data_IF_437740828155
#
_entry.id   IF_437740828155
#
_cell.length_a   1.000
_cell.length_b   1.000
_cell.length_c   1.000
_cell.angle_alpha   90.00
_cell.angle_beta   90.00
_cell.angle_gamma   90.00
#
_symmetry.space_group_name_H-M   'P 1'
#
loop_
_entity.id
_entity.type
_entity.pdbx_description
1 polymer ?
#
# COMPACT_ATOMS: atom_id res chain seq x y z
N UNK A 1 35.27 6.30 2.44
CA UNK A 1 35.67 5.68 0.95
C UNK A 1 36.44 4.57 0.90
N UNK A 2 36.91 4.34 1.87
CA UNK A 2 38.19 2.64 1.58
C UNK A 2 36.85 1.72 1.79
N UNK A 3 36.04 1.59 2.97
CA UNK A 3 34.84 1.07 2.91
C UNK A 3 34.20 0.42 1.80
N UNK A 4 33.67 1.30 0.65
CA UNK A 4 33.31 0.94 -0.27
C UNK A 4 34.18 -0.23 -1.12
N UNK A 5 35.46 -0.08 -1.08
CA UNK A 5 35.96 -1.21 -1.99
C UNK A 5 36.28 -2.60 -1.52
N UNK A 6 35.98 -2.92 -0.15
CA UNK A 6 35.27 -4.10 0.19
C UNK A 6 34.01 -4.09 -0.30
N UNK A 7 33.94 -5.35 -1.10
CA UNK A 7 32.56 -5.90 -1.07
C UNK A 7 31.75 -6.25 -0.76
N UNK A 8 32.10 -6.65 0.72
CA UNK A 8 31.00 -7.22 2.05
C UNK A 8 30.50 -6.16 2.49
N UNK A 9 31.39 -5.00 2.88
CA UNK A 9 30.93 -3.53 3.57
C UNK A 9 29.98 -2.50 2.54
N UNK A 10 30.13 -2.71 1.41
CA UNK A 10 29.40 -1.98 0.29
C UNK A 10 28.19 -2.72 0.19
N UNK A 11 27.75 -3.96 0.06
CA UNK A 11 26.83 -4.32 0.40
C UNK A 11 25.59 -4.55 1.59
N UNK A 12 26.74 -4.61 3.01
CA UNK A 12 26.14 -3.72 4.02
C UNK A 12 25.28 -2.43 3.85
N UNK A 13 26.16 -1.64 3.19
CA UNK A 13 25.95 -0.06 3.56
C UNK A 13 24.80 0.13 2.57
N UNK A 14 24.48 -0.59 0.93
CA UNK A 14 23.47 -0.87 0.17
C UNK A 14 21.92 -1.26 1.09
N UNK A 15 22.63 -2.74 1.90
CA UNK A 15 21.71 -2.63 2.73
C UNK A 15 20.43 -1.83 3.61
N UNK A 16 21.68 -1.29 4.41
CA UNK A 16 21.17 -0.10 5.32
C UNK A 16 20.56 0.87 4.47
N UNK A 17 21.02 1.15 3.99
CA UNK A 17 20.42 2.56 3.01
C UNK A 17 18.89 2.22 2.63
N UNK A 18 19.16 0.97 2.41
CA UNK A 18 17.45 0.65 2.14
C UNK A 18 16.55 0.53 3.05
N UNK A 19 16.90 0.04 4.26
CA UNK A 19 15.96 0.22 5.52
C UNK A 19 15.47 1.78 5.59
N UNK A 20 16.73 2.37 5.72
CA UNK A 20 16.56 3.86 5.50
C UNK A 20 15.21 4.45 5.18
N UNK A 21 16.17 4.09 3.82
CA UNK A 21 14.85 5.07 2.29
C UNK A 21 13.32 4.14 2.81
N UNK A 22 13.48 3.15 2.94
CA UNK A 22 12.29 2.02 3.24
C UNK A 22 11.01 2.58 4.52
N UNK A 23 12.37 3.06 5.64
CA UNK A 23 11.34 4.11 6.75
C UNK A 23 10.39 5.48 6.38
N UNK A 24 11.06 5.92 5.74
CA UNK A 24 11.24 6.96 4.76
C UNK A 24 9.90 7.27 4.06
N UNK A 25 9.96 6.48 3.33
CA UNK A 25 8.94 6.22 2.19
C UNK A 25 7.51 5.47 3.03
N UNK A 26 7.96 4.97 4.38
CA UNK A 26 6.49 4.44 4.93
C UNK A 26 6.00 5.56 5.53
N UNK A 27 6.32 6.28 5.86
CA UNK A 27 6.09 7.56 7.28
C UNK A 27 4.97 8.41 6.10
N UNK A 28 5.13 8.39 4.81
CA UNK A 28 4.15 9.08 3.94
C UNK A 28 2.79 8.40 3.58
N UNK A 29 2.87 7.19 3.98
CA UNK A 29 1.96 6.32 3.09
C UNK A 29 1.19 5.96 4.10
N UNK A 30 -0.24 5.24 3.68
CA UNK A 30 -0.84 4.58 4.66
C UNK A 30 -1.93 3.10 3.73
N UNK A 31 -1.56 2.14 4.97
CA UNK A 31 -1.87 0.70 3.80
C UNK A 31 -3.50 0.71 4.54
N UNK A 32 -4.68 0.33 3.44
CA UNK A 32 -5.98 0.51 3.67
C UNK A 32 -6.46 -0.97 3.19
N UNK A 33 -7.08 -1.22 3.39
CA UNK A 33 -8.04 -2.68 3.27
C UNK A 33 -9.41 -2.51 3.41
N UNK A 34 -10.01 -3.03 2.76
CA UNK A 34 -11.37 -2.69 2.34
C UNK A 34 -12.93 -3.83 1.81
N UNK A 35 -13.59 -3.99 2.28
CA UNK A 35 -14.95 -4.77 1.56
C UNK A 35 -15.48 -3.87 0.62
N UNK A 36 -15.82 -4.56 -0.65
CA UNK A 36 -16.87 -3.55 -1.67
C UNK A 36 -17.59 -4.67 -2.08
N UNK A 37 -18.89 -4.04 -3.03
CA UNK A 37 -19.43 -5.13 -3.44
C UNK A 37 -19.19 -5.05 -5.00
N UNK A 38 -19.34 -6.23 -5.74
CA UNK A 38 -19.15 -5.99 -7.01
C UNK A 38 -19.64 -4.66 -7.97
N UNK A 39 -20.83 -4.67 -8.14
CA UNK A 39 -21.07 -3.22 -8.37
C UNK A 39 -20.82 -1.47 -7.81
N UNK A 40 -19.63 -1.68 -6.56
CA UNK A 40 -19.10 -0.63 -6.31
C UNK A 40 -17.75 -0.67 -6.62
N UNK A 41 -17.19 -1.37 -7.25
CA UNK A 41 -15.97 -1.75 -7.11
C UNK A 41 -15.27 -0.48 -8.04
N UNK A 42 -15.82 -0.46 -9.33
CA UNK A 42 -15.28 0.51 -10.34
C UNK A 42 -15.40 2.11 -10.04
N UNK A 43 -16.35 2.25 -8.80
CA UNK A 43 -16.51 3.54 -7.92
C UNK A 43 -15.86 3.96 -7.37
N UNK A 44 -14.88 2.73 -6.75
CA UNK A 44 -13.79 2.97 -5.68
C UNK A 44 -12.51 3.25 -6.46
N UNK A 45 -12.11 2.39 -7.70
CA UNK A 45 -10.98 2.22 -8.53
C UNK A 45 -10.70 3.70 -9.25
N UNK A 46 -11.83 4.32 -9.34
CA UNK A 46 -11.91 5.41 -10.42
C UNK A 46 -11.40 6.78 -9.45
N UNK A 47 -11.65 6.44 -7.67
CA UNK A 47 -11.78 7.39 -7.28
C UNK A 47 -10.24 7.36 -6.14
N UNK A 48 -9.75 6.07 -6.56
CA UNK A 48 -8.28 5.74 -6.29
C UNK A 48 -7.33 6.52 -6.82
N UNK A 49 -6.35 7.23 -6.11
CA UNK A 49 -5.18 7.29 -6.76
C UNK A 49 -4.50 6.53 -7.80
N UNK A 50 -3.95 7.14 -9.31
CA UNK A 50 -3.42 5.98 -10.48
C UNK A 50 -2.52 5.53 -10.05
N UNK A 51 -1.50 6.22 -9.08
CA UNK A 51 0.28 5.49 -9.17
C UNK A 51 -0.45 3.74 -8.55
N UNK A 52 -0.97 3.54 -7.97
CA UNK A 52 -1.56 2.49 -7.49
C UNK A 52 -2.60 1.26 -7.61
N UNK A 53 -1.87 0.39 -8.13
CA UNK A 53 -3.03 -0.74 -8.22
C UNK A 53 -3.01 -1.93 -7.29
N UNK A 54 -4.38 -1.68 -7.08
CA UNK A 54 -5.24 -2.06 -5.59
C UNK A 54 -4.88 -3.84 -6.09
N UNK A 55 -4.88 -4.66 -4.82
CA UNK A 55 -4.93 -6.09 -4.95
C UNK A 55 -6.73 -5.91 -4.55
N UNK A 56 -7.51 -6.57 -5.47
CA UNK A 56 -8.56 -6.79 -4.90
C UNK A 56 -8.71 -8.85 -5.41
N UNK A 57 -9.54 -9.13 -4.35
CA UNK A 57 -9.66 -10.90 -3.97
C UNK A 57 -11.13 -11.38 -3.29
N UNK A 58 -11.84 -11.69 -4.06
CA UNK A 58 -12.81 -12.41 -3.96
C UNK A 58 -13.22 -12.87 -2.38
N UNK A 59 -14.35 -12.38 -1.39
CA UNK A 59 -14.27 -12.55 -0.31
C UNK A 59 -14.71 -14.35 -0.58
N UNK A 60 -14.42 -14.96 0.98
CA UNK A 60 -14.77 -16.56 0.62
C UNK A 60 -15.95 -16.81 1.99
N UNK A 61 -16.45 -17.83 1.95
CA UNK A 61 -17.04 -18.13 2.99
C UNK A 61 -19.13 -17.96 2.62
N UNK A 62 -20.11 -18.52 3.00
CA UNK A 62 -21.46 -18.60 2.88
C UNK A 62 -21.94 -17.10 2.97
N UNK A 63 -23.07 -16.13 2.21
CA UNK A 63 -23.04 -15.04 2.11
C UNK A 63 -22.21 -14.05 1.39
N UNK A 64 -20.67 -14.11 1.02
CA UNK A 64 -19.80 -13.56 0.47
C UNK A 64 -19.77 -13.40 -0.63
N UNK A 65 -20.93 -13.45 -1.67
CA UNK A 65 -20.85 -13.92 -3.31
C UNK A 65 -21.45 -12.16 -3.28
N UNK A 66 -20.95 -11.89 -4.50
CA UNK A 66 -20.32 -10.60 -4.77
C UNK A 66 -19.72 -9.41 -3.90
N UNK A 67 -18.85 -9.94 -3.20
CA UNK A 67 -17.81 -9.39 -2.30
C UNK A 67 -16.39 -9.56 -2.60
N UNK A 68 -15.73 -8.55 -2.26
CA UNK A 68 -14.57 -8.10 -2.77
C UNK A 68 -13.80 -7.58 -1.50
N UNK A 69 -12.94 -8.12 -1.17
CA UNK A 69 -11.53 -7.54 -0.44
C UNK A 69 -10.81 -6.69 -1.26
N UNK A 70 -10.33 -5.32 -0.65
CA UNK A 70 -9.83 -4.46 -1.66
C UNK A 70 -8.65 -4.32 -0.95
N UNK A 71 -6.98 -4.23 -1.06
CA UNK A 71 -5.81 -3.62 -0.60
C UNK A 71 -5.33 -2.99 -1.64
N UNK A 72 -4.70 -1.30 -1.01
CA UNK A 72 -3.94 -0.90 -1.25
C UNK A 72 -3.11 0.46 -0.37
N UNK A 73 -2.10 0.65 -1.21
CA UNK A 73 -1.45 1.83 -0.31
C UNK A 73 -1.96 3.19 -0.69
N UNK A 74 -1.72 4.12 0.08
CA UNK A 74 -1.52 5.25 -0.91
C UNK A 74 -1.03 6.58 -0.24
N UNK A 75 -0.80 7.93 -0.64
CA UNK A 75 -0.38 8.69 0.38
C UNK A 75 -1.46 9.26 1.68
N UNK A 76 -0.31 9.46 2.43
CA UNK A 76 -1.02 10.05 3.99
C UNK A 76 -2.07 11.21 3.71
N UNK A 77 -1.82 12.13 2.30
CA UNK A 77 -2.27 13.45 2.03
C UNK A 77 -3.60 13.07 1.25
N UNK A 78 -3.51 12.26 0.86
CA UNK A 78 -4.67 11.76 -0.10
C UNK A 78 -6.34 11.18 0.50
N UNK A 79 -5.88 10.71 2.12
CA UNK A 79 -6.82 9.71 2.70
C UNK A 79 -8.00 10.53 2.86
N UNK A 80 -7.48 11.53 3.46
CA UNK A 80 -9.08 12.50 3.75
C UNK A 80 -9.75 12.45 2.39
N UNK A 81 -9.56 13.28 1.09
CA UNK A 81 -10.04 13.15 -0.20
C UNK A 81 -10.92 11.96 -0.46
N UNK A 82 -10.52 10.37 -0.07
CA UNK A 82 -11.15 9.12 -0.19
C UNK A 82 -12.15 9.28 0.76
N UNK A 83 -12.20 9.46 1.98
CA UNK A 83 -13.14 9.25 3.14
C UNK A 83 -15.17 9.30 2.21
N UNK A 84 -15.15 10.52 1.76
CA UNK A 84 -17.01 10.52 0.87
C UNK A 84 -16.69 9.32 0.41
N UNK A 85 -15.92 8.79 -0.80
CA UNK A 85 -16.38 8.06 -1.73
C UNK A 85 -16.51 6.42 -1.17
N UNK A 86 -15.60 5.93 0.07
CA UNK A 86 -14.77 5.05 0.55
C UNK A 86 -16.42 4.92 1.56
N UNK A 87 -17.11 6.08 2.34
CA UNK A 87 -18.00 5.96 3.05
C UNK A 87 -19.73 5.28 2.66
N UNK A 88 -19.47 5.92 1.05
CA UNK A 88 -20.67 5.51 0.36
C UNK A 88 -20.31 3.71 -0.57
N UNK A 89 -19.40 3.86 -0.55
CA UNK A 89 -19.33 2.24 -1.02
C UNK A 89 -18.59 1.00 -0.44
N UNK A 90 -17.62 1.26 0.35
CA UNK A 90 -16.94 0.27 1.02
C UNK A 90 -17.61 0.18 2.54
N UNK A 91 -16.86 -0.80 3.02
CA UNK A 91 -17.63 -1.67 4.00
C UNK A 91 -16.01 -2.17 5.06
N UNK A 92 -16.04 -1.84 6.39
CA UNK A 92 -14.97 -2.47 7.19
C UNK A 92 -13.53 -1.83 6.30
N UNK A 93 -13.56 -0.92 6.71
CA UNK A 93 -12.31 0.31 6.01
C UNK A 93 -11.09 -0.06 7.20
N UNK A 94 -9.91 -0.44 7.00
CA UNK A 94 -9.15 -0.68 7.93
C UNK A 94 -7.77 0.22 7.54
N UNK A 95 -7.71 0.71 8.39
CA UNK A 95 -6.19 1.86 8.02
C UNK A 95 -4.93 1.34 8.83
N UNK A 96 -3.62 1.19 8.23
CA UNK A 96 -2.52 1.04 8.79
C UNK A 96 -1.41 1.67 8.21
N UNK A 97 -0.90 2.02 9.81
CA UNK A 97 0.52 2.74 8.96
C UNK A 97 1.80 2.12 8.88
N UNK A 98 2.39 1.71 7.68
CA UNK A 98 3.27 0.48 7.85
C UNK A 98 4.58 0.92 8.07
N UNK A 99 5.25 0.78 8.61
CA UNK A 99 6.46 0.59 10.24
C UNK A 99 7.59 1.24 9.02
N UNK A 100 7.31 0.50 7.47
CA UNK A 100 8.34 0.23 6.55
C UNK A 100 7.78 -0.28 5.07
N UNK A 101 8.63 0.27 3.88
CA UNK A 101 8.15 -0.38 2.49
C UNK A 101 9.10 -0.14 1.85
N UNK A 102 9.77 -1.05 1.89
CA UNK A 102 11.31 -1.27 1.13
C UNK A 102 11.34 -1.49 -0.46
N UNK A 103 11.84 -0.19 -0.87
CA UNK A 103 12.09 -0.15 -2.51
C UNK A 103 13.52 -1.60 -3.21
N UNK A 104 12.94 -2.34 -3.08
CA UNK A 104 14.09 -3.49 -3.32
C UNK A 104 14.70 -3.27 -4.68
N UNK A 105 13.58 -2.10 -5.55
CA UNK A 105 14.48 -2.27 -7.04
C UNK A 105 15.18 -1.39 -6.97
N UNK A 106 15.32 -0.14 -6.53
CA UNK A 106 16.35 0.47 -6.21
C UNK A 106 17.74 0.05 -5.65
N UNK A 107 18.03 -1.30 -5.73
CA UNK A 107 18.67 -1.74 -5.01
C UNK A 107 19.69 -3.04 -5.81
N UNK A 108 18.97 -3.46 -7.37
CA UNK A 108 19.72 -3.81 -8.05
C UNK A 108 20.86 -3.41 -8.48
#
# INVERSE_FOLDING_TARGET
KYALQDEWKKEKIKDLKVLLLGVIEASKKLHIFMNVREDNLNKILEGLPALKRPTISKLAGEGSEGWFALNTIIKKDDFLGLIPILRKYAQGLVVHEPRQILPLELIK
#
